data_IF_554085995706
#
_entry.id   IF_554085995706
#
_cell.length_a   1.000
_cell.length_b   1.000
_cell.length_c   1.000
_cell.angle_alpha   90.00
_cell.angle_beta   90.00
_cell.angle_gamma   90.00
#
_symmetry.space_group_name_H-M   'P 1'
#
loop_
_entity.id
_entity.type
_entity.pdbx_description
1 polymer ?
#
# COMPACT_ATOMS: atom_id res chain seq x y z
N UNK A 1 17.17 14.41 46.05
CA UNK A 1 15.97 13.67 45.88
C UNK A 1 15.92 14.38 43.93
N UNK A 2 16.67 14.02 43.45
CA UNK A 2 16.49 14.71 42.11
C UNK A 2 16.85 13.52 41.12
N UNK A 3 17.32 12.70 41.41
CA UNK A 3 17.64 11.28 40.59
C UNK A 3 16.77 10.53 40.14
N UNK A 4 15.38 10.41 41.01
CA UNK A 4 14.01 9.66 40.82
C UNK A 4 13.30 10.43 39.64
N UNK A 5 13.44 11.41 39.62
CA UNK A 5 12.94 12.19 38.73
C UNK A 5 12.97 12.29 36.69
N UNK A 6 14.43 12.34 36.77
CA UNK A 6 15.12 12.80 35.60
C UNK A 6 15.05 10.80 34.94
N UNK A 7 15.29 9.91 35.93
CA UNK A 7 15.25 8.20 35.06
C UNK A 7 13.86 8.18 35.01
N UNK A 8 12.60 8.57 35.73
CA UNK A 8 11.56 7.90 35.47
C UNK A 8 10.58 8.83 34.30
N UNK A 9 11.37 10.15 33.97
CA UNK A 9 10.91 10.55 32.92
C UNK A 9 11.67 10.00 31.65
N UNK A 10 12.66 9.60 31.19
CA UNK A 10 13.18 8.93 30.17
C UNK A 10 13.02 7.68 29.91
N UNK A 11 12.07 6.94 31.28
CA UNK A 11 11.26 5.30 30.87
C UNK A 11 10.28 5.72 30.09
N UNK A 12 9.65 6.98 30.55
CA UNK A 12 8.30 7.16 30.16
C UNK A 12 8.34 7.10 28.50
N UNK A 13 9.80 8.38 28.04
CA UNK A 13 9.50 8.25 27.04
C UNK A 13 10.27 7.25 26.20
N UNK A 14 10.76 6.59 26.41
CA UNK A 14 11.11 5.38 25.64
C UNK A 14 10.15 4.28 25.44
N UNK A 15 9.30 4.19 26.17
CA UNK A 15 8.02 3.48 25.74
C UNK A 15 7.03 4.31 24.97
N UNK A 16 7.21 5.56 24.47
CA UNK A 16 6.16 6.14 23.78
C UNK A 16 6.80 5.58 21.93
N UNK A 17 8.11 5.78 22.26
CA UNK A 17 8.62 5.44 21.14
C UNK A 17 8.34 4.12 20.21
N UNK A 18 8.46 3.36 20.90
CA UNK A 18 8.42 1.96 20.35
C UNK A 18 7.17 1.72 20.09
N UNK A 19 5.93 2.26 20.78
CA UNK A 19 4.61 1.62 20.45
C UNK A 19 4.31 2.75 18.85
N UNK A 20 4.81 3.73 18.65
CA UNK A 20 4.59 4.26 16.79
C UNK A 20 5.29 3.30 16.05
N UNK A 21 6.49 2.53 15.95
CA UNK A 21 6.77 1.80 14.81
C UNK A 21 6.20 0.54 14.58
N UNK A 22 5.52 -0.12 15.44
CA UNK A 22 4.12 -1.13 15.40
C UNK A 22 3.08 -0.55 14.70
N UNK A 23 2.46 0.52 15.09
CA UNK A 23 1.13 1.04 13.90
C UNK A 23 1.55 1.28 12.89
N UNK A 24 2.70 1.78 12.32
CA UNK A 24 3.09 2.39 11.27
C UNK A 24 3.07 0.92 10.08
N UNK A 25 3.82 -0.28 11.28
CA UNK A 25 4.14 -1.77 10.36
C UNK A 25 2.22 -2.22 9.89
N UNK A 26 1.65 -2.29 11.02
CA UNK A 26 0.27 -2.99 10.59
C UNK A 26 -0.27 -1.84 9.88
N UNK A 27 -0.47 -0.94 9.41
CA UNK A 27 -1.22 0.30 8.72
C UNK A 27 -0.43 -0.42 7.20
N UNK A 28 0.63 -0.82 6.89
CA UNK A 28 1.56 -1.54 5.54
C UNK A 28 0.59 -2.67 5.29
N UNK A 29 -0.01 -3.58 6.31
CA UNK A 29 -0.47 -4.71 5.69
C UNK A 29 -1.67 -4.62 5.49
N UNK A 30 -2.56 -3.81 5.88
CA UNK A 30 -4.06 -3.87 6.03
C UNK A 30 -4.67 -3.14 4.79
N UNK A 31 -3.85 -2.73 3.40
CA UNK A 31 -4.03 -2.79 2.41
C UNK A 31 -4.43 -4.20 1.57
N UNK A 32 -5.44 -4.64 2.32
CA UNK A 32 -5.92 -6.08 2.30
C UNK A 32 -6.84 -5.35 0.91
N UNK A 33 -6.33 -5.52 0.03
CA UNK A 33 -7.10 -5.18 -1.70
C UNK A 33 -8.48 -6.17 -1.41
N UNK A 34 -9.82 -5.96 -1.01
CA UNK A 34 -10.70 -6.38 -1.26
C UNK A 34 -11.12 -7.19 -2.62
N UNK A 35 -10.63 -8.22 -2.65
CA UNK A 35 -11.02 -8.74 -4.19
C UNK A 35 -11.86 -8.55 -4.46
N UNK A 36 -12.97 -7.37 -5.35
CA UNK A 36 -14.26 -8.33 -5.15
C UNK A 36 -14.55 -9.15 -6.39
N UNK A 37 -14.90 -10.37 -6.18
CA UNK A 37 -14.89 -11.61 -6.77
C UNK A 37 -15.73 -11.11 -8.36
N UNK A 38 -14.97 -10.63 -9.12
CA UNK A 38 -15.39 -10.72 -10.58
C UNK A 38 -15.66 -11.88 -10.96
N UNK A 39 -16.86 -12.27 -11.44
CA UNK A 39 -16.86 -14.01 -12.00
C UNK A 39 -15.79 -14.53 -13.09
N UNK A 40 -15.33 -13.70 -13.37
CA UNK A 40 -14.61 -13.61 -14.84
C UNK A 40 -13.05 -13.56 -14.69
N UNK A 41 -12.24 -13.87 -16.03
CA UNK A 41 -10.89 -13.55 -16.29
C UNK A 41 -11.05 -11.81 -16.27
N UNK A 42 -9.80 -11.62 -15.59
CA UNK A 42 -9.57 -9.94 -15.48
C UNK A 42 -8.52 -9.98 -16.92
N UNK A 43 -8.56 -8.73 -17.42
CA UNK A 43 -7.67 -8.51 -18.81
C UNK A 43 -7.09 -6.91 -18.59
N UNK A 44 -6.13 -6.87 -18.25
CA UNK A 44 -5.30 -5.18 -18.23
C UNK A 44 -4.21 -5.20 -19.98
N UNK A 45 -4.78 -4.03 -20.45
CA UNK A 45 -3.90 -3.51 -21.47
C UNK A 45 -3.50 -2.12 -21.04
N UNK A 46 -2.11 -2.81 -20.65
CA UNK A 46 -1.29 -1.56 -20.60
C UNK A 46 -0.66 -0.66 -21.58
N UNK A 47 -1.53 0.45 -21.87
CA UNK A 47 -1.24 1.27 -23.71
C UNK A 47 0.36 1.78 -23.52
N UNK A 48 0.80 2.95 -22.60
CA UNK A 48 2.12 3.21 -22.36
C UNK A 48 1.97 3.25 -20.57
N UNK A 49 3.65 2.20 -20.29
CA UNK A 49 3.73 2.73 -18.82
C UNK A 49 4.47 3.28 -18.28
N UNK A 50 4.68 4.32 -19.18
CA UNK A 50 5.15 5.45 -19.03
C UNK A 50 4.51 6.91 -18.75
N UNK A 51 2.82 6.96 -19.24
CA UNK A 51 1.75 7.89 -19.23
C UNK A 51 1.04 7.18 -17.78
N UNK A 52 0.77 5.83 -17.62
CA UNK A 52 -0.06 5.05 -16.98
C UNK A 52 -1.29 4.64 -17.67
N UNK A 53 -1.36 4.80 -18.38
CA UNK A 53 -2.97 4.67 -19.50
C UNK A 53 -3.28 2.45 -19.29
N UNK A 54 -4.05 2.31 -18.75
CA UNK A 54 -4.71 1.00 -18.52
C UNK A 54 -6.03 0.84 -18.42
N UNK A 55 -6.14 0.02 -20.09
CA UNK A 55 -7.70 -0.46 -19.56
C UNK A 55 -7.60 -1.55 -19.31
N UNK A 56 -8.41 -1.99 -18.27
CA UNK A 56 -9.14 -3.06 -17.56
C UNK A 56 -10.34 -3.41 -17.59
N UNK A 57 -10.03 -5.01 -18.61
CA UNK A 57 -11.79 -5.57 -18.87
C UNK A 57 -12.04 -6.64 -17.58
N UNK A 58 -12.79 -6.37 -17.06
CA UNK A 58 -13.23 -7.66 -16.30
C UNK A 58 -15.25 -7.98 -16.66
N UNK A 59 -14.74 -8.94 -17.54
CA UNK A 59 -16.40 -9.50 -18.22
C UNK A 59 -16.62 -8.52 -19.33
N UNK A 60 -17.93 -7.79 -19.33
CA UNK A 60 -18.08 -6.93 -20.01
C UNK A 60 -18.32 -5.59 -19.45
N UNK A 61 -17.71 -5.49 -18.19
CA UNK A 61 -17.01 -4.05 -17.90
C UNK A 61 -15.61 -3.57 -18.62
N UNK A 62 -15.59 -2.48 -19.13
CA UNK A 62 -14.63 -1.71 -19.40
C UNK A 62 -14.20 -0.35 -18.42
N UNK A 63 -13.20 -0.60 -18.05
CA UNK A 63 -12.19 0.75 -16.57
C UNK A 63 -11.22 1.07 -16.97
N UNK A 64 -11.28 2.61 -18.07
CA UNK A 64 -10.23 3.12 -17.50
C UNK A 64 -9.36 3.44 -16.73
N UNK A 65 -8.20 3.59 -16.20
CA UNK A 65 -7.56 3.68 -15.01
C UNK A 65 -6.20 4.45 -15.71
N UNK A 66 -5.93 5.51 -15.16
CA UNK A 66 -4.38 5.96 -15.24
C UNK A 66 -3.48 6.43 -14.14
N UNK A 67 -2.96 4.84 -13.94
CA UNK A 67 -2.08 4.78 -12.71
C UNK A 67 -0.47 4.51 -13.34
N UNK A 68 0.42 5.61 -13.30
CA UNK A 68 1.72 5.35 -13.63
C UNK A 68 2.69 4.11 -12.63
N UNK A 69 2.22 4.11 -11.46
CA UNK A 69 2.77 3.11 -10.48
C UNK A 69 2.28 1.66 -10.89
N UNK A 70 0.75 1.70 -11.37
CA UNK A 70 0.32 0.24 -11.60
C UNK A 70 1.19 -0.17 -12.96
N UNK A 71 0.96 0.27 -13.64
CA UNK A 71 1.19 0.68 -15.40
C UNK A 71 2.86 -0.28 -15.24
N UNK A 72 3.73 0.65 -14.39
CA UNK A 72 4.73 0.46 -14.10
C UNK A 72 5.57 -1.10 -13.89
N UNK A 73 4.32 -1.61 -12.88
CA UNK A 73 4.63 -2.59 -11.84
C UNK A 73 4.07 -3.90 -13.07
N UNK A 74 2.93 -3.53 -13.68
CA UNK A 74 2.32 -4.21 -14.77
C UNK A 74 3.81 -4.71 -16.20
N UNK A 75 4.49 -3.36 -16.34
CA UNK A 75 5.52 -3.99 -17.45
C UNK A 75 6.70 -4.25 -16.88
N UNK A 76 6.81 -4.42 -15.63
CA UNK A 76 8.06 -4.98 -15.32
C UNK A 76 8.03 -6.27 -15.14
N UNK A 77 6.34 -6.66 -15.06
CA UNK A 77 5.80 -8.54 -14.59
C UNK A 77 5.75 -9.13 -16.38
N UNK A 78 5.51 -8.12 -17.23
CA UNK A 78 6.06 -8.68 -18.35
C UNK A 78 7.08 -9.10 -19.03
N UNK A 79 7.79 -8.55 -18.42
CA UNK A 79 9.56 -8.49 -19.11
C UNK A 79 10.35 -10.27 -18.48
#
# INVERSE_FOLDING_TARGET
MSDSTRRAFVKNSAAAAAGMTVVGALVAEEADAKVAATSGPIVAYVRDPRTGEISVMAGEREVKLEDRKIAARLARAAK
#
